data_IF_958404845986
#
_entry.id   IF_958404845986
#
_cell.length_a   1.000
_cell.length_b   1.000
_cell.length_c   1.000
_cell.angle_alpha   90.00
_cell.angle_beta   90.00
_cell.angle_gamma   90.00
#
_symmetry.space_group_name_H-M   'P 1'
#
loop_
_entity.id
_entity.type
_entity.pdbx_description
1 polymer ?
#
# COMPACT_ATOMS: atom_id res chain seq x y z
N UNK A 1 -2.61 14.30 1.72
CA UNK A 1 -2.74 12.91 0.86
C UNK A 1 -2.04 11.89 1.66
N UNK A 2 -2.53 11.08 2.81
CA UNK A 2 -1.50 10.55 3.78
C UNK A 2 -1.63 8.45 3.24
N UNK A 3 -1.49 8.77 2.47
CA UNK A 3 -1.67 7.13 1.91
C UNK A 3 -0.25 6.34 2.26
N UNK A 4 -0.79 5.09 2.85
CA UNK A 4 0.44 4.55 3.49
C UNK A 4 1.86 4.78 4.08
N UNK A 5 1.43 4.83 5.06
CA UNK A 5 2.12 4.84 6.08
C UNK A 5 3.05 3.64 7.13
N UNK A 6 3.96 2.99 6.45
CA UNK A 6 5.02 2.91 7.03
C UNK A 6 6.52 4.06 6.85
N UNK A 7 6.87 4.54 7.52
CA UNK A 7 7.85 5.40 7.32
C UNK A 7 9.25 4.86 7.76
N UNK A 8 10.42 4.85 6.83
CA UNK A 8 11.70 4.36 7.42
C UNK A 8 12.46 5.48 7.35
N UNK A 9 12.93 6.02 8.21
CA UNK A 9 14.10 7.37 8.38
C UNK A 9 13.61 8.61 8.11
N UNK A 10 12.20 8.74 8.04
CA UNK A 10 11.15 10.06 7.60
C UNK A 10 10.67 9.97 6.14
N UNK A 11 10.79 8.93 5.51
CA UNK A 11 10.32 8.68 4.04
C UNK A 11 9.58 7.36 3.96
N UNK A 12 8.49 8.01 3.64
CA UNK A 12 7.18 6.52 3.10
C UNK A 12 7.09 5.49 2.37
N UNK A 13 6.93 4.37 3.14
CA UNK A 13 7.11 3.34 2.10
C UNK A 13 6.96 3.88 0.44
N UNK A 14 7.24 3.29 -0.52
CA UNK A 14 6.83 3.08 -2.13
C UNK A 14 7.29 4.62 -2.61
N UNK A 15 8.40 5.33 -1.84
CA UNK A 15 9.14 6.33 -2.23
C UNK A 15 10.58 6.55 -1.41
N UNK A 16 10.95 4.75 -1.75
CA UNK A 16 12.24 4.37 -0.88
C UNK A 16 13.28 4.43 -2.03
N UNK A 17 12.84 4.12 -3.35
CA UNK A 17 13.67 3.72 -4.44
C UNK A 17 13.30 4.52 -5.78
N UNK A 18 13.69 3.68 -7.16
CA UNK A 18 13.13 3.99 -8.25
C UNK A 18 11.50 4.36 -8.75
N UNK A 19 11.20 3.29 -8.68
CA UNK A 19 10.01 3.35 -8.08
C UNK A 19 9.25 2.38 -6.42
N UNK A 20 8.10 2.70 -6.55
CA UNK A 20 7.55 1.26 -4.94
C UNK A 20 5.80 0.88 -5.68
N UNK A 21 5.46 -0.27 -5.26
CA UNK A 21 4.73 -0.49 -5.59
C UNK A 21 3.73 -0.87 -4.21
N UNK A 22 2.12 -0.82 -3.94
CA UNK A 22 1.36 -1.52 -3.28
C UNK A 22 0.51 -2.43 -3.75
N UNK A 23 0.00 -3.13 -2.83
CA UNK A 23 -1.26 -4.26 -3.14
C UNK A 23 -2.44 -3.11 -2.51
N UNK A 24 -3.83 -3.29 -3.61
CA UNK A 24 -5.16 -2.84 -2.71
C UNK A 24 -6.03 -3.95 -2.50
N UNK A 25 -5.39 -5.33 -2.27
CA UNK A 25 -5.69 -6.82 -1.76
C UNK A 25 -6.73 -6.56 -0.44
N UNK A 26 -8.23 -7.34 -0.78
CA UNK A 26 -8.76 -6.88 0.14
C UNK A 26 -8.65 -6.85 1.67
N UNK A 27 -7.62 -7.97 2.12
CA UNK A 27 -6.76 -8.33 2.92
C UNK A 27 -5.97 -6.81 3.50
N UNK A 28 -5.64 -6.08 2.93
CA UNK A 28 -4.98 -5.13 2.95
C UNK A 28 -5.40 -3.97 3.92
N UNK A 29 -3.89 -3.14 4.74
CA UNK A 29 -4.67 -1.95 5.36
C UNK A 29 -5.85 -1.24 4.58
N UNK A 30 -5.57 -0.44 3.30
CA UNK A 30 -6.26 -0.27 2.17
C UNK A 30 -6.66 -0.96 1.47
N UNK A 31 -7.36 -1.82 1.44
CA UNK A 31 -8.08 -2.79 0.42
C UNK A 31 -9.38 -2.67 -0.25
N UNK A 32 -9.35 -2.79 -1.58
CA UNK A 32 -10.60 -2.98 -2.06
C UNK A 32 -11.17 -4.13 -1.72
N UNK A 33 -12.24 -3.93 -2.97
CA UNK A 33 -13.08 -5.59 -3.15
C UNK A 33 -12.60 -6.95 -3.74
N UNK A 34 -11.66 -6.71 -4.43
CA UNK A 34 -10.79 -7.61 -5.58
C UNK A 34 -9.75 -7.22 -5.88
N UNK A 35 -8.97 -7.74 -6.60
CA UNK A 35 -7.49 -7.40 -7.06
C UNK A 35 -7.36 -5.79 -7.53
N UNK A 36 -6.43 -5.15 -6.74
CA UNK A 36 -5.68 -3.68 -7.42
C UNK A 36 -4.59 -3.49 -6.47
N UNK A 37 -3.99 -2.31 -7.03
CA UNK A 37 -2.76 -1.76 -6.74
C UNK A 37 -2.26 -0.67 -7.59
N UNK A 38 -0.99 -0.32 -6.53
CA UNK A 38 -0.95 1.15 -7.18
C UNK A 38 0.90 0.93 -7.28
N UNK A 39 1.30 1.73 -8.50
CA UNK A 39 2.84 2.17 -8.63
C UNK A 39 2.98 3.82 -8.48
N UNK A 40 4.88 3.85 -8.18
CA UNK A 40 4.65 5.04 -7.46
C UNK A 40 5.93 5.53 -7.86
N UNK A 41 6.15 6.72 -8.56
CA UNK A 41 7.72 6.93 -8.78
C UNK A 41 7.69 8.44 -9.21
N UNK A 42 9.20 8.84 -8.82
CA UNK A 42 8.98 10.31 -8.75
C UNK A 42 9.56 10.74 -10.34
N UNK A 43 10.03 9.88 -10.99
CA UNK A 43 10.56 9.79 -12.43
C UNK A 43 8.86 9.76 -12.96
N UNK A 44 9.46 11.08 -14.24
CA UNK A 44 8.23 11.40 -15.18
C UNK A 44 8.20 10.24 -16.68
N UNK A 45 9.21 10.42 -16.58
CA UNK A 45 9.64 8.64 -17.85
C UNK A 45 8.71 7.71 -17.29
N UNK A 46 9.51 7.51 -16.49
CA UNK A 46 8.95 6.01 -15.77
C UNK A 46 8.05 6.16 -15.54
N UNK A 47 6.86 6.77 -15.10
CA UNK A 47 5.42 7.28 -14.86
C UNK A 47 4.34 6.77 -16.00
N UNK A 48 5.42 7.72 -17.34
CA UNK A 48 4.77 7.29 -18.54
C UNK A 48 4.87 5.94 -19.20
N UNK A 49 5.93 5.70 -19.21
CA UNK A 49 6.08 4.37 -19.52
C UNK A 49 5.39 3.10 -18.72
N UNK A 50 5.15 3.29 -17.24
CA UNK A 50 3.95 2.22 -16.32
C UNK A 50 2.55 2.83 -17.09
N UNK A 51 1.85 4.20 -17.17
CA UNK A 51 0.88 3.91 -17.90
C UNK A 51 0.70 3.54 -19.26
N UNK A 52 1.55 3.48 -19.80
CA UNK A 52 1.57 2.82 -21.26
C UNK A 52 1.62 0.93 -21.23
N UNK A 53 2.46 0.55 -20.00
CA UNK A 53 2.51 -0.67 -20.09
C UNK A 53 1.17 -1.34 -19.79
N UNK A 54 0.70 -0.86 -18.62
CA UNK A 54 -0.49 -0.93 -18.00
C UNK A 54 -1.99 -0.97 -19.43
N UNK A 55 -2.16 -0.46 -20.21
CA UNK A 55 -3.17 -0.19 -21.20
C UNK A 55 -2.39 -0.76 -22.39
N UNK A 56 -1.98 -2.27 -22.53
CA UNK A 56 -1.34 -2.79 -23.62
C UNK A 56 -0.31 -2.41 -24.02
N UNK A 57 0.45 -1.46 -23.71
CA UNK A 57 1.78 -0.42 -24.45
C UNK A 57 1.02 0.98 -25.22
N UNK A 58 0.08 1.10 -25.15
CA UNK A 58 -0.97 2.34 -25.73
C UNK A 58 0.23 3.47 -25.32
N UNK A 59 0.26 4.35 -26.50
CA UNK A 59 0.71 5.91 -25.73
C UNK A 59 -0.03 6.77 -26.39
N UNK A 60 -1.42 6.19 -27.55
CA UNK A 60 -2.22 6.93 -27.73
C UNK A 60 -3.59 6.05 -28.45
N UNK A 61 -4.73 6.39 -28.69
CA UNK A 61 -5.53 5.07 -29.16
C UNK A 61 -5.10 4.68 -30.28
N UNK A 62 -4.87 3.60 -30.52
CA UNK A 62 -4.82 2.51 -31.16
C UNK A 62 -3.19 2.32 -31.51
N UNK A 63 -2.51 3.53 -30.74
CA UNK A 63 -0.91 3.52 -31.10
C UNK A 63 -0.17 2.98 -29.84
N UNK A 64 0.56 2.17 -30.08
CA UNK A 64 1.44 0.95 -29.37
C UNK A 64 3.10 1.30 -29.60
N UNK A 65 3.77 1.86 -28.21
CA UNK A 65 4.74 2.02 -28.46
C UNK A 65 5.80 1.10 -27.43
N UNK A 66 5.33 0.26 -27.01
CA UNK A 66 5.57 -0.69 -25.99
C UNK A 66 4.72 -2.08 -26.26
N UNK A 67 5.47 -3.02 -25.69
CA UNK A 67 5.12 -4.86 -24.86
C UNK A 67 4.27 -3.83 -24.07
N UNK A 68 2.82 -4.19 -23.48
CA UNK A 68 2.10 -4.03 -22.43
C UNK A 68 1.23 -5.04 -22.57
N UNK A 69 0.49 -4.84 -20.78
CA UNK A 69 -0.76 -6.11 -20.52
C UNK A 69 -1.88 -5.21 -20.11
N UNK A 70 -3.04 -6.10 -19.73
CA UNK A 70 -4.38 -5.26 -19.79
C UNK A 70 -4.29 -5.29 -17.84
N UNK A 71 -3.58 -4.04 -17.52
CA UNK A 71 -2.92 -4.44 -15.79
C UNK A 71 -3.64 -3.26 -15.58
N UNK A 72 -5.16 -2.68 -15.90
CA UNK A 72 -5.88 -1.60 -14.98
C UNK A 72 -6.54 -2.31 -14.11
N UNK A 73 -6.72 -1.32 -13.07
CA UNK A 73 -7.29 -1.19 -11.82
C UNK A 73 -9.17 -1.03 -12.32
N UNK A 74 -10.03 -1.83 -12.23
CA UNK A 74 -11.06 -1.73 -12.55
C UNK A 74 -11.81 -0.52 -11.77
N UNK A 75 -12.52 0.22 -12.46
CA UNK A 75 -13.08 1.57 -11.87
C UNK A 75 -14.28 1.21 -10.70
N UNK A 76 -14.90 0.18 -10.48
CA UNK A 76 -15.44 0.10 -9.20
C UNK A 76 -14.33 -0.60 -7.96
N UNK A 77 -13.28 -0.94 -8.17
CA UNK A 77 -12.21 -1.05 -6.91
C UNK A 77 -11.55 0.54 -6.36
N UNK A 78 -11.41 1.07 -7.79
CA UNK A 78 -11.22 2.46 -7.57
C UNK A 78 -12.04 3.49 -6.70
N UNK A 79 -13.24 3.11 -7.14
CA UNK A 79 -14.65 4.16 -6.24
C UNK A 79 -14.48 3.12 -4.67
N UNK A 80 -13.77 2.28 -4.59
CA UNK A 80 -13.47 1.35 -3.39
C UNK A 80 -12.82 2.04 -2.30
N UNK A 81 -11.79 2.42 -3.42
CA UNK A 81 -10.46 3.18 -2.60
C UNK A 81 -10.47 4.19 -2.35
N UNK A 82 -11.57 5.07 -2.95
CA UNK A 82 -11.60 6.56 -2.84
C UNK A 82 -12.16 6.54 -1.57
N UNK A 83 -13.57 5.90 -1.50
CA UNK A 83 -14.48 5.92 -0.43
C UNK A 83 -13.98 5.16 1.21
N UNK A 84 -12.77 4.47 0.93
CA UNK A 84 -12.26 3.99 2.37
C UNK A 84 -10.69 5.35 2.35
N UNK A 85 -10.34 6.12 1.92
CA UNK A 85 -9.28 6.65 1.82
C UNK A 85 -9.55 7.82 3.06
N UNK A 86 -10.54 8.69 2.95
CA UNK A 86 -10.71 9.72 3.99
C UNK A 86 -10.69 9.47 5.53
N UNK A 87 -11.06 8.10 5.57
CA UNK A 87 -10.96 7.24 6.77
C UNK A 87 -9.53 6.48 7.19
N UNK A 88 -8.78 5.96 6.48
CA UNK A 88 -7.22 5.78 6.52
C UNK A 88 -6.83 5.74 7.62
N UNK A 89 -6.34 7.31 7.98
CA UNK A 89 -5.74 7.75 9.19
C UNK A 89 -5.94 7.13 10.24
N UNK A 90 -7.93 7.05 10.71
CA UNK A 90 -8.44 6.72 11.67
C UNK A 90 -8.00 5.28 11.81
N UNK A 91 -8.26 4.28 10.82
CA UNK A 91 -8.25 2.56 10.35
C UNK A 91 -6.57 2.34 11.05
N UNK A 92 -5.46 3.15 10.39
CA UNK A 92 -4.39 3.24 10.78
C UNK A 92 -3.80 3.56 12.70
N UNK A 93 -4.48 4.33 12.71
CA UNK A 93 -4.35 4.87 14.31
C UNK A 93 -5.11 3.23 15.53
N UNK A 94 -6.30 3.10 14.91
CA UNK A 94 -6.70 1.72 15.30
C UNK A 94 -5.91 0.73 15.51
N UNK A 95 -5.41 0.31 14.22
CA UNK A 95 -4.37 -0.95 14.34
C UNK A 95 -3.54 -0.90 15.19
N UNK A 96 -2.76 0.20 14.97
CA UNK A 96 -1.83 0.61 16.21
C UNK A 96 -1.97 0.38 17.78
N UNK A 97 -3.33 1.07 18.17
CA UNK A 97 -3.73 0.53 19.12
C UNK A 97 -3.96 -0.53 19.60
N UNK A 98 -4.76 -1.33 18.49
CA UNK A 98 -4.63 -2.90 18.56
C UNK A 98 -3.75 -3.74 18.76
N UNK A 99 -2.49 -3.13 18.47
CA UNK A 99 -1.11 -4.23 18.02
C UNK A 99 -0.66 -4.14 19.38
N UNK A 100 -0.68 -2.98 20.14
CA UNK A 100 -0.55 -2.48 21.19
C UNK A 100 -1.25 -3.42 22.78
N UNK A 101 -2.10 -3.03 22.47
CA UNK A 101 -3.49 -3.91 23.41
C UNK A 101 -2.88 -5.71 22.99
N UNK A 102 -2.53 -6.44 21.91
CA UNK A 102 -1.90 -7.62 21.90
C UNK A 102 -1.20 -7.94 22.11
N UNK A 103 0.30 -6.88 22.37
CA UNK A 103 1.47 -6.79 23.03
C UNK A 103 1.01 -7.09 24.49
N UNK A 104 0.71 -6.44 24.70
CA UNK A 104 0.18 -5.80 26.46
C UNK A 104 -0.29 -7.39 26.99
N UNK A 105 -1.06 -8.00 26.31
CA UNK A 105 -2.07 -9.04 26.72
C UNK A 105 -1.27 -10.49 26.61
N UNK A 106 -0.38 -10.86 25.27
CA UNK A 106 0.56 -11.40 25.52
C UNK A 106 1.51 -11.63 26.60
N UNK A 107 2.69 -10.74 26.90
CA UNK A 107 3.40 -9.91 27.86
C UNK A 107 2.75 -11.05 29.75
N UNK A 108 1.40 -10.54 29.53
CA UNK A 108 0.67 -10.31 30.52
C UNK A 108 0.52 -12.12 30.90
N UNK A 109 -0.06 -13.28 29.65
CA UNK A 109 -0.34 -14.23 29.69
C UNK A 109 0.97 -14.88 30.13
N UNK A 110 1.94 -14.44 30.18
CA UNK A 110 3.22 -15.47 29.98
C UNK A 110 3.20 -16.75 28.98
N UNK A 111 2.76 -16.60 28.23
CA UNK A 111 2.73 -17.25 26.95
C UNK A 111 4.59 -17.54 26.26
N UNK A 112 4.72 -18.60 26.38
CA UNK A 112 6.33 -18.98 25.57
C UNK A 112 6.13 -17.96 24.08
N UNK A 113 6.52 -17.42 23.85
CA UNK A 113 6.14 -16.20 22.48
C UNK A 113 6.80 -15.05 22.81
N UNK A 114 7.66 -14.95 21.44
CA UNK A 114 8.52 -14.23 21.22
C UNK A 114 7.27 -12.57 20.71
N UNK A 115 7.84 -11.59 20.51
CA UNK A 115 6.83 -10.66 20.38
C UNK A 115 7.81 -9.82 19.33
N UNK A 116 7.09 -9.50 17.96
CA UNK A 116 7.73 -8.44 17.09
C UNK A 116 8.14 -7.36 17.64
N UNK A 117 9.32 -7.25 17.36
CA UNK A 117 9.87 -5.71 17.45
C UNK A 117 9.85 -5.03 16.54
N UNK A 118 9.28 -3.61 16.56
CA UNK A 118 10.12 -2.82 15.59
C UNK A 118 10.64 -1.69 16.17
N UNK A 119 11.72 -1.57 15.15
CA UNK A 119 12.61 -0.49 15.52
C UNK A 119 12.11 0.44 15.83
N UNK A 120 13.45 1.71 16.50
CA UNK A 120 12.42 3.29 16.56
C UNK A 120 12.49 3.89 15.22
N UNK A 121 13.29 3.56 14.20
CA UNK A 121 13.36 4.41 13.22
C UNK A 121 12.33 4.49 11.70
N UNK A 122 11.51 3.36 12.76
CA UNK A 122 10.45 2.95 11.49
C UNK A 122 8.97 2.87 12.33
N UNK A 123 7.88 3.10 11.13
CA UNK A 123 6.70 3.00 11.86
C UNK A 123 6.24 1.47 10.86
N UNK A 124 5.54 0.57 11.84
CA UNK A 124 4.51 -0.43 11.42
C UNK A 124 2.88 -0.33 11.06
N UNK A 125 2.15 -0.33 9.87
CA UNK A 125 0.83 -0.55 10.22
C UNK A 125 0.14 -1.25 10.81
N UNK A 126 0.73 -2.90 10.72
CA UNK A 126 0.08 -4.21 11.77
C UNK A 126 -1.05 -4.37 10.67
N UNK A 127 -0.61 -4.69 9.36
CA UNK A 127 -0.87 -5.28 8.21
C UNK A 127 -1.61 -7.01 8.86
N UNK A 128 -0.87 -7.37 9.67
CA UNK A 128 -0.91 -8.14 10.55
C UNK A 128 -0.39 -8.48 12.11
N UNK A 129 -0.78 -8.97 12.76
CA UNK A 129 0.19 -9.21 14.10
C UNK A 129 0.71 -10.32 14.40
#
# INVERSE_FOLDING_TARGET
>A
MGCLRPTYRGRRSGNQSLFGCTSFFPAKPLGCYGDGGALFTSDAALAQAMREIRVHGQSGRYHHTRVGVGGRMDTLQCAVILGKLPRFSWELARRQALAARYSRLIQASGAPVQLLAVRPDRDCVWAQY
#
